data_IF_094573348730
#
_entry.id   IF_094573348730
#
_cell.length_a   1.000
_cell.length_b   1.000
_cell.length_c   1.000
_cell.angle_alpha   90.00
_cell.angle_beta   90.00
_cell.angle_gamma   90.00
#
_symmetry.space_group_name_H-M   'P 1'
#
loop_
_entity.id
_entity.type
_entity.pdbx_description
1 polymer ?
#
# COMPACT_ATOMS: atom_id res chain seq x y z
N UNK A 1 -17.60 0.43 -23.55
CA UNK A 1 -16.10 0.71 -22.40
C UNK A 1 -16.16 -0.31 -21.21
N UNK A 2 -17.43 -0.05 -20.02
CA UNK A 2 -17.28 -1.43 -19.38
C UNK A 2 -16.76 -2.42 -19.54
N UNK A 3 -18.02 -3.01 -20.78
CA UNK A 3 -18.19 -4.74 -20.97
C UNK A 3 -16.74 -5.20 -21.61
N UNK A 4 -16.42 -4.23 -22.42
CA UNK A 4 -15.10 -4.81 -22.77
C UNK A 4 -14.12 -4.92 -21.85
N UNK A 5 -14.03 -4.21 -20.42
CA UNK A 5 -12.65 -4.49 -20.06
C UNK A 5 -13.51 -5.29 -18.63
N UNK A 6 -14.92 -5.76 -18.54
CA UNK A 6 -15.34 -7.15 -18.05
C UNK A 6 -15.04 -8.36 -18.98
N UNK A 7 -14.88 -8.16 -20.15
CA UNK A 7 -14.77 -9.27 -20.99
C UNK A 7 -13.36 -9.63 -21.11
N UNK A 8 -12.18 -8.23 -20.95
CA UNK A 8 -10.76 -8.95 -21.12
C UNK A 8 -10.54 -9.69 -19.82
N UNK A 9 -10.96 -8.97 -18.58
CA UNK A 9 -10.97 -9.78 -17.11
C UNK A 9 -11.13 -11.16 -16.99
N UNK A 10 -12.51 -11.56 -18.08
CA UNK A 10 -13.21 -12.60 -17.77
C UNK A 10 -12.38 -13.91 -18.46
N UNK A 11 -11.79 -13.13 -19.95
CA UNK A 11 -10.89 -14.40 -20.91
C UNK A 11 -10.46 -14.16 -20.43
N UNK A 12 -9.18 -13.65 -19.53
CA UNK A 12 -7.63 -13.79 -18.84
C UNK A 12 -8.18 -14.67 -17.64
N UNK A 13 -8.98 -14.29 -17.05
CA UNK A 13 -9.37 -14.89 -15.73
C UNK A 13 -9.66 -16.31 -15.97
N UNK A 14 -10.60 -16.80 -17.51
CA UNK A 14 -10.77 -18.34 -17.70
C UNK A 14 -9.91 -19.00 -18.44
N UNK A 15 -8.68 -18.18 -18.78
CA UNK A 15 -7.13 -18.66 -19.73
C UNK A 15 -6.77 -19.41 -18.45
N UNK A 16 -6.35 -18.60 -17.48
CA UNK A 16 -5.56 -18.53 -16.13
C UNK A 16 -6.32 -20.23 -15.45
N UNK A 17 -7.48 -20.08 -15.63
CA UNK A 17 -8.47 -21.25 -14.79
C UNK A 17 -8.05 -22.47 -15.62
N UNK A 18 -7.77 -22.69 -17.17
CA UNK A 18 -7.92 -23.28 -17.93
C UNK A 18 -6.46 -23.73 -17.93
N UNK A 19 -5.30 -23.38 -17.45
CA UNK A 19 -3.95 -23.17 -17.54
C UNK A 19 -3.62 -23.69 -16.29
N UNK A 20 -3.69 -23.40 -15.01
CA UNK A 20 -3.55 -23.76 -13.56
C UNK A 20 -3.81 -25.06 -13.63
N UNK A 21 -4.74 -26.13 -13.91
CA UNK A 21 -4.79 -27.47 -13.16
C UNK A 21 -4.27 -28.21 -12.78
N UNK A 22 -3.28 -27.82 -12.25
CA UNK A 22 -1.92 -28.58 -11.89
C UNK A 22 -1.13 -28.22 -10.79
N UNK A 23 -1.70 -27.49 -9.81
CA UNK A 23 -0.51 -26.69 -8.78
C UNK A 23 -0.59 -27.64 -7.46
N UNK A 24 0.74 -28.06 -7.38
CA UNK A 24 1.50 -28.73 -6.06
C UNK A 24 1.73 -27.91 -5.12
N UNK A 25 1.68 -27.86 -3.51
CA UNK A 25 2.28 -26.98 -2.62
C UNK A 25 3.50 -27.16 -2.90
N UNK A 26 4.32 -25.35 -3.73
CA UNK A 26 5.62 -25.77 -3.44
C UNK A 26 6.64 -25.68 -2.04
N UNK A 27 7.63 -25.96 -1.73
CA UNK A 27 8.31 -25.44 -0.67
C UNK A 27 9.61 -23.89 -0.63
N UNK A 28 9.91 -23.00 0.13
CA UNK A 28 10.53 -22.37 -0.02
C UNK A 28 11.87 -22.38 0.46
N UNK A 29 12.84 -22.17 -1.15
CA UNK A 29 13.96 -21.94 -0.81
C UNK A 29 14.67 -20.28 -0.17
N UNK A 30 15.42 -20.31 1.01
CA UNK A 30 15.79 -19.36 1.32
C UNK A 30 16.68 -18.48 1.02
N UNK A 31 17.42 -18.59 -0.35
CA UNK A 31 18.45 -18.72 -1.04
C UNK A 31 18.64 -17.43 -1.83
N UNK A 32 17.13 -17.22 -2.91
CA UNK A 32 16.90 -16.29 -3.37
C UNK A 32 16.68 -15.05 -3.20
N UNK A 33 16.18 -14.49 -1.94
CA UNK A 33 16.00 -13.21 -1.20
C UNK A 33 16.80 -12.17 -1.35
N UNK A 34 18.01 -11.94 -2.00
CA UNK A 34 19.19 -10.94 -2.05
C UNK A 34 18.51 -10.96 -3.27
N UNK A 35 19.15 -11.96 -4.08
CA UNK A 35 18.85 -11.63 -6.13
C UNK A 35 17.46 -11.14 -6.66
N UNK A 36 16.27 -11.19 -6.08
CA UNK A 36 15.47 -10.93 -6.11
C UNK A 36 15.53 -9.28 -5.42
N UNK A 37 16.32 -8.74 -5.22
CA UNK A 37 15.42 -7.25 -5.02
C UNK A 37 16.23 -6.15 -5.93
N UNK A 38 16.68 -6.92 -6.81
CA UNK A 38 18.13 -6.26 -7.91
C UNK A 38 17.16 -6.45 -8.89
N UNK A 39 16.21 -7.56 -8.93
CA UNK A 39 15.42 -8.56 -10.04
C UNK A 39 14.06 -7.35 -10.13
N UNK A 40 13.51 -6.67 -8.83
CA UNK A 40 12.01 -6.66 -8.57
C UNK A 40 12.69 -5.00 -9.47
N UNK A 41 13.64 -4.16 -8.99
CA UNK A 41 13.90 -3.25 -8.76
C UNK A 41 14.18 -2.61 -10.50
N UNK A 42 14.58 -3.35 -11.26
CA UNK A 42 15.05 -3.66 -12.96
C UNK A 42 13.28 -3.54 -13.68
N UNK A 43 13.06 -4.62 -13.15
CA UNK A 43 11.26 -4.95 -13.83
C UNK A 43 10.36 -3.57 -13.04
N UNK A 44 10.52 -3.01 -12.46
CA UNK A 44 9.69 -1.91 -11.51
C UNK A 44 10.39 -0.73 -12.80
N UNK A 45 11.34 -0.86 -13.05
CA UNK A 45 12.08 0.17 -13.83
C UNK A 45 11.48 0.48 -14.91
N UNK A 46 11.84 -1.07 -16.05
CA UNK A 46 11.27 -1.58 -17.29
C UNK A 46 9.30 -1.19 -17.37
N UNK A 47 8.90 -1.47 -16.11
CA UNK A 47 7.83 -1.50 -16.38
C UNK A 47 7.62 0.40 -16.07
N UNK A 48 8.08 0.66 -15.44
CA UNK A 48 7.44 2.16 -15.70
C UNK A 48 7.85 3.08 -16.68
N UNK A 49 9.02 2.69 -17.76
CA UNK A 49 9.40 3.58 -18.86
C UNK A 49 8.09 2.53 -19.84
N UNK A 50 7.34 1.71 -19.64
CA UNK A 50 6.48 1.41 -20.43
C UNK A 50 4.84 1.86 -20.04
N UNK A 51 4.88 2.08 -18.85
CA UNK A 51 3.49 3.14 -18.44
C UNK A 51 3.82 4.73 -19.18
N UNK A 52 4.62 5.12 -19.37
CA UNK A 52 5.15 6.22 -19.52
C UNK A 52 4.43 6.94 -20.59
N UNK A 53 4.08 6.28 -21.30
CA UNK A 53 3.27 6.54 -22.65
C UNK A 53 2.23 7.54 -21.75
N UNK A 54 1.66 9.23 -22.74
CA UNK A 54 1.18 9.66 -21.85
C UNK A 54 -1.16 9.73 -22.78
N UNK A 55 -0.94 8.47 -22.67
CA UNK A 55 -2.68 8.30 -23.77
C UNK A 55 -3.06 7.86 -21.95
N UNK A 56 -3.77 8.66 -21.61
CA UNK A 56 -4.57 8.54 -20.25
C UNK A 56 -5.63 7.37 -20.73
N UNK A 57 -6.18 7.04 -22.19
CA UNK A 57 -7.19 5.87 -22.24
C UNK A 57 -6.21 4.60 -22.14
N UNK A 58 -4.63 4.64 -22.49
CA UNK A 58 -4.20 3.47 -22.32
C UNK A 58 -3.88 3.35 -21.09
N UNK A 59 -3.52 4.18 -20.51
CA UNK A 59 -3.46 3.83 -18.64
C UNK A 59 -3.91 3.21 -18.16
N UNK A 60 -5.54 3.79 -18.79
CA UNK A 60 -6.92 2.84 -17.69
C UNK A 60 -6.70 1.32 -18.04
N UNK A 61 -6.41 0.93 -19.19
CA UNK A 61 -6.53 -0.06 -19.11
C UNK A 61 -5.16 -1.09 -19.28
N UNK A 62 -4.03 -0.59 -19.19
CA UNK A 62 -2.71 -1.26 -18.91
C UNK A 62 -2.19 -1.02 -17.40
N UNK A 63 -3.20 -0.61 -16.56
CA UNK A 63 -2.91 -0.41 -14.96
C UNK A 63 -3.12 -1.74 -14.30
N UNK A 64 -4.22 -2.45 -14.72
CA UNK A 64 -5.02 -3.10 -14.37
C UNK A 64 -4.36 -4.90 -14.85
N UNK A 65 -3.84 -4.49 -16.29
CA UNK A 65 -3.17 -5.66 -16.76
C UNK A 65 -1.91 -5.82 -16.61
N UNK A 66 -0.87 -5.05 -16.34
CA UNK A 66 0.28 -4.62 -15.75
C UNK A 66 0.10 -5.57 -14.61
N UNK A 67 -0.67 -5.38 -13.21
CA UNK A 67 -1.04 -5.83 -11.93
C UNK A 67 -1.09 -6.80 -12.21
N UNK A 68 -2.21 -7.70 -12.89
CA UNK A 68 -2.42 -8.96 -13.67
C UNK A 68 -1.16 -9.40 -14.02
N UNK A 69 -0.54 -8.86 -14.61
CA UNK A 69 1.09 -9.65 -15.59
C UNK A 69 2.15 -10.16 -14.28
N UNK A 70 1.97 -8.71 -13.10
CA UNK A 70 2.87 -8.98 -12.30
C UNK A 70 2.99 -10.16 -11.29
N UNK A 71 1.49 -10.34 -11.15
CA UNK A 71 1.08 -11.35 -10.09
C UNK A 71 1.37 -12.91 -10.76
N UNK A 72 0.52 -13.03 -12.03
CA UNK A 72 0.61 -14.51 -12.58
C UNK A 72 1.95 -14.85 -13.01
N UNK A 73 3.44 -13.70 -13.29
CA UNK A 73 4.44 -13.91 -13.67
C UNK A 73 5.49 -14.32 -12.33
N UNK A 74 5.06 -14.25 -11.11
CA UNK A 74 5.17 -14.45 -9.81
C UNK A 74 4.78 -16.20 -9.74
N UNK A 75 3.59 -16.00 -9.79
CA UNK A 75 3.35 -17.66 -10.05
C UNK A 75 3.94 -18.66 -10.49
N UNK A 76 3.96 -18.11 -11.78
CA UNK A 76 5.00 -19.17 -12.98
C UNK A 76 6.14 -19.39 -12.69
N UNK A 77 6.92 -18.04 -12.48
CA UNK A 77 8.43 -18.22 -11.78
C UNK A 77 8.13 -19.33 -10.29
N UNK A 78 7.74 -18.96 -9.69
CA UNK A 78 7.39 -20.40 -8.48
C UNK A 78 7.15 -21.60 -8.95
N UNK A 79 6.10 -21.65 -9.97
CA UNK A 79 5.92 -23.28 -10.58
C UNK A 79 7.57 -23.78 -11.42
N UNK A 80 8.11 -22.89 -12.07
CA UNK A 80 9.09 -23.37 -12.99
C UNK A 80 10.51 -23.42 -12.22
N UNK A 81 10.06 -22.84 -11.14
CA UNK A 81 11.35 -23.16 -10.09
C UNK A 81 12.86 -22.37 -10.38
N UNK A 82 12.24 -20.93 -11.16
CA UNK A 82 13.20 -20.09 -11.69
C UNK A 82 13.91 -19.11 -10.87
N UNK A 83 15.68 -19.20 -10.83
CA UNK A 83 16.22 -18.66 -9.90
C UNK A 83 15.71 -17.15 -9.57
N UNK A 84 15.18 -16.63 -10.03
CA UNK A 84 14.60 -15.29 -10.16
C UNK A 84 13.39 -15.16 -9.19
N UNK A 85 13.60 -14.69 -8.11
CA UNK A 85 11.98 -14.61 -6.90
C UNK A 85 11.87 -12.99 -7.26
N UNK A 86 10.59 -12.22 -7.24
CA UNK A 86 10.21 -11.18 -7.53
C UNK A 86 9.05 -10.56 -6.65
N UNK A 87 8.84 -9.84 -5.89
CA UNK A 87 8.06 -9.08 -5.52
C UNK A 87 7.00 -8.38 -6.33
N UNK A 88 5.76 -8.63 -6.59
CA UNK A 88 4.94 -7.75 -7.32
C UNK A 88 4.19 -6.40 -6.70
N UNK A 89 4.62 -6.32 -5.18
CA UNK A 89 3.71 -5.37 -4.54
C UNK A 89 5.03 -4.46 -4.94
N UNK A 90 6.73 -4.75 -4.47
CA UNK A 90 7.77 -3.99 -4.30
C UNK A 90 7.63 -3.69 -5.76
N UNK A 91 7.68 -4.54 -6.72
CA UNK A 91 8.04 -4.13 -8.38
C UNK A 91 7.19 -2.71 -8.70
N UNK A 92 5.62 -2.82 -8.01
CA UNK A 92 4.68 -1.99 -8.35
C UNK A 92 5.25 -0.60 -7.61
N UNK A 93 5.78 -0.78 -6.35
CA UNK A 93 5.97 0.35 -5.54
C UNK A 93 7.20 1.69 -6.35
N UNK A 94 8.45 0.52 -7.01
CA UNK A 94 9.20 1.14 -7.98
C UNK A 94 8.83 1.58 -9.10
N UNK A 95 8.12 0.99 -9.76
CA UNK A 95 7.19 1.54 -10.83
C UNK A 95 6.91 2.89 -10.67
N UNK A 96 5.88 2.85 -9.62
CA UNK A 96 5.05 3.87 -9.18
C UNK A 96 6.26 5.17 -9.21
N UNK A 97 7.21 4.59 -8.00
CA UNK A 97 8.03 5.93 -7.94
C UNK A 97 8.73 6.56 -8.86
N UNK A 98 9.27 5.83 -10.10
CA UNK A 98 9.75 6.13 -11.10
C UNK A 98 8.97 7.03 -12.28
N UNK A 99 7.17 6.39 -12.01
CA UNK A 99 6.40 7.30 -12.72
C UNK A 99 6.90 8.39 -12.47
N UNK A 100 6.17 8.75 -10.96
CA UNK A 100 5.66 9.72 -10.69
C UNK A 100 6.77 10.84 -10.72
N UNK A 101 8.23 10.58 -9.98
CA UNK A 101 9.13 11.26 -10.16
C UNK A 101 10.58 11.33 -11.67
N UNK A 102 10.65 10.25 -12.15
CA UNK A 102 11.50 10.40 -13.33
C UNK A 102 10.52 11.06 -14.76
N UNK A 103 9.50 10.83 -14.81
CA UNK A 103 8.39 11.18 -16.10
C UNK A 103 7.78 12.27 -16.32
N UNK A 104 7.07 12.94 -17.40
CA UNK A 104 6.64 13.86 -17.68
C UNK A 104 5.07 13.79 -17.59
N UNK A 105 5.00 12.28 -17.76
CA UNK A 105 3.57 12.16 -17.94
C UNK A 105 3.07 11.30 -15.82
N UNK A 106 3.66 11.80 -14.93
CA UNK A 106 3.74 11.47 -13.63
C UNK A 106 2.23 11.71 -12.93
N UNK A 107 1.57 13.06 -13.13
CA UNK A 107 0.28 13.65 -12.96
C UNK A 107 -0.25 13.09 -13.09
N UNK A 108 -0.72 12.63 -14.63
CA UNK A 108 -1.87 11.84 -15.43
C UNK A 108 -1.60 10.36 -15.18
N UNK A 109 -0.85 9.52 -14.48
CA UNK A 109 -0.61 8.12 -14.40
C UNK A 109 -1.48 8.78 -12.68
N UNK A 110 -0.76 9.47 -11.53
CA UNK A 110 -1.93 9.70 -10.69
C UNK A 110 -3.35 9.95 -10.39
N UNK A 111 -3.86 10.75 -11.30
CA UNK A 111 -5.18 10.68 -11.20
C UNK A 111 -5.67 9.79 -12.05
N UNK A 112 -4.87 8.73 -12.92
CA UNK A 112 -5.65 7.59 -13.32
C UNK A 112 -5.23 6.15 -11.92
N UNK A 113 -4.61 6.65 -11.28
CA UNK A 113 -4.53 5.51 -9.91
C UNK A 113 -5.43 5.96 -8.88
N UNK A 114 -5.67 7.38 -8.45
CA UNK A 114 -6.80 7.36 -7.87
C UNK A 114 -8.52 7.09 -8.72
N UNK A 115 -8.64 7.00 -9.72
CA UNK A 115 -9.80 6.52 -10.45
C UNK A 115 -10.20 5.36 -10.18
N UNK A 116 -8.75 4.30 -10.55
CA UNK A 116 -8.77 2.84 -10.51
C UNK A 116 -9.01 2.42 -9.00
N UNK A 117 -8.53 3.08 -7.94
CA UNK A 117 -7.89 2.66 -6.55
C UNK A 117 -9.34 3.05 -5.77
N UNK A 118 -10.04 4.00 -5.97
CA UNK A 118 -11.54 4.18 -5.07
C UNK A 118 -12.32 2.76 -5.43
N UNK A 119 -12.70 1.80 -6.70
CA UNK A 119 -13.71 1.10 -6.00
C UNK A 119 -12.78 -0.29 -6.20
N UNK A 120 -11.38 -0.28 -6.54
CA UNK A 120 -10.91 -1.48 -5.66
C UNK A 120 -10.86 -1.56 -3.74
N UNK A 121 -10.61 -0.25 -3.72
CA UNK A 121 -10.56 -0.09 -2.07
C UNK A 121 -12.14 -0.92 -1.55
N UNK A 122 -12.73 0.35 -2.25
CA UNK A 122 -14.59 -0.25 -1.76
C UNK A 122 -14.83 -1.80 -1.89
N UNK A 123 -14.44 -2.55 -2.75
CA UNK A 123 -14.28 -3.88 -2.85
C UNK A 123 -13.81 -5.09 -1.65
N UNK A 124 -12.10 -4.36 -1.76
CA UNK A 124 -11.74 -5.36 -0.61
C UNK A 124 -11.98 -4.91 0.72
N UNK A 125 -12.07 -3.20 1.06
CA UNK A 125 -13.16 -3.56 2.45
C UNK A 125 -14.05 -3.78 2.98
N UNK A 126 -14.83 -3.97 1.35
CA UNK A 126 -16.85 -4.68 1.84
C UNK A 126 -16.17 -6.50 1.76
N UNK A 127 -15.35 -6.74 0.83
CA UNK A 127 -15.01 -8.38 1.21
C UNK A 127 -14.24 -8.40 2.78
N UNK A 128 -13.46 -7.72 3.10
CA UNK A 128 -12.70 -7.69 3.84
C UNK A 128 -14.07 -7.95 5.37
N UNK A 129 -15.04 -6.98 5.41
CA UNK A 129 -15.91 -6.79 6.27
C UNK A 129 -16.87 -8.20 6.02
N UNK A 130 -17.25 -8.94 4.96
CA UNK A 130 -17.99 -9.83 5.03
C UNK A 130 -17.38 -11.29 5.45
N UNK A 131 -15.91 -11.52 4.82
CA UNK A 131 -14.89 -12.34 5.32
C UNK A 131 -14.92 -12.61 6.76
N UNK A 132 -14.86 -11.36 7.53
CA UNK A 132 -15.00 -11.19 9.32
C UNK A 132 -15.59 -12.18 9.45
N UNK A 133 -15.45 -13.08 10.53
CA UNK A 133 -15.77 -14.04 11.03
C UNK A 133 -16.11 -13.43 12.83
N UNK A 134 -17.15 -12.19 13.23
CA UNK A 134 -17.12 -11.60 14.61
C UNK A 134 -17.20 -12.35 15.24
N UNK A 135 -17.75 -13.66 15.35
CA UNK A 135 -18.06 -15.14 16.38
C UNK A 135 -16.35 -14.94 17.38
N UNK A 136 -15.89 -15.50 16.03
CA UNK A 136 -14.34 -16.19 16.16
C UNK A 136 -13.46 -14.62 17.00
N UNK A 137 -14.13 -13.85 16.91
CA UNK A 137 -13.03 -12.37 17.06
C UNK A 137 -13.76 -11.91 18.76
N UNK A 138 -15.10 -12.25 19.21
CA UNK A 138 -15.33 -11.77 20.51
C UNK A 138 -14.92 -12.99 21.27
N UNK A 139 -15.05 -14.28 20.66
CA UNK A 139 -14.25 -15.23 21.65
C UNK A 139 -12.91 -15.07 21.91
N UNK A 140 -11.72 -14.65 21.13
CA UNK A 140 -10.49 -14.32 20.80
C UNK A 140 -10.21 -12.84 21.37
N UNK A 141 -11.11 -11.83 21.78
CA UNK A 141 -11.01 -10.90 22.29
C UNK A 141 -9.42 -10.12 23.08
N UNK A 142 -9.27 -11.20 23.90
CA UNK A 142 -8.24 -10.71 24.71
C UNK A 142 -6.98 -11.14 23.74
N UNK A 143 -6.69 -11.98 23.09
CA UNK A 143 -5.56 -12.21 22.55
C UNK A 143 -5.44 -11.13 21.37
N UNK A 144 -6.57 -10.98 20.57
CA UNK A 144 -6.82 -9.90 19.95
C UNK A 144 -6.17 -8.04 20.12
N UNK A 145 -6.48 -8.05 21.82
CA UNK A 145 -6.13 -6.87 22.30
C UNK A 145 -4.76 -6.89 22.24
N UNK A 146 -3.96 -8.03 22.93
CA UNK A 146 -3.01 -8.00 23.50
C UNK A 146 -1.89 -7.75 22.08
N UNK A 147 -2.58 -8.41 21.27
CA UNK A 147 -1.39 -8.51 19.64
C UNK A 147 -1.22 -6.71 19.29
N UNK A 148 -2.98 -6.20 19.43
CA UNK A 148 -2.59 -4.93 19.22
C UNK A 148 -1.90 -3.82 20.05
N UNK A 149 -2.28 -4.08 21.27
CA UNK A 149 -1.54 -3.64 22.03
C UNK A 149 -0.17 -3.68 21.91
N UNK A 150 0.64 -4.67 21.54
CA UNK A 150 2.15 -5.37 21.38
C UNK A 150 2.41 -4.27 20.51
N UNK A 151 1.99 -4.63 19.06
CA UNK A 151 2.37 -3.84 18.03
C UNK A 151 2.09 -2.47 18.24
N UNK A 152 1.19 -1.88 18.89
CA UNK A 152 1.21 -0.09 19.08
C UNK A 152 2.73 0.23 19.50
N UNK A 153 3.07 -0.66 20.65
CA UNK A 153 4.33 -0.61 21.55
C UNK A 153 5.44 -0.78 20.36
N UNK A 154 5.77 -1.81 19.89
CA UNK A 154 6.40 -1.57 18.75
C UNK A 154 6.97 -0.49 18.13
N UNK A 155 5.79 0.01 17.62
CA UNK A 155 5.91 1.05 16.77
C UNK A 155 5.97 1.49 16.60
N UNK A 156 5.35 2.18 18.61
CA UNK A 156 6.27 3.49 19.07
C UNK A 156 7.80 3.66 19.68
N UNK A 157 8.23 2.48 19.72
CA UNK A 157 9.63 1.77 20.04
C UNK A 157 9.98 2.28 19.05
N UNK A 158 10.11 1.69 17.69
CA UNK A 158 10.71 0.98 16.56
C UNK A 158 10.95 2.70 15.58
N UNK A 159 9.64 3.22 15.88
CA UNK A 159 10.04 4.98 15.13
C UNK A 159 10.90 5.69 16.31
N UNK A 160 10.87 5.30 17.44
CA UNK A 160 11.67 6.84 18.29
C UNK A 160 13.07 6.30 18.15
N UNK A 161 13.48 5.15 17.99
CA UNK A 161 14.75 4.60 17.54
C UNK A 161 15.01 5.07 16.03
N UNK A 162 14.30 4.51 15.36
CA UNK A 162 14.48 5.49 14.22
C UNK A 162 15.12 6.31 14.07
N UNK A 163 14.24 7.27 14.42
CA UNK A 163 14.08 8.70 14.18
C UNK A 163 15.30 8.94 14.98
N UNK A 164 15.25 8.51 15.80
CA UNK A 164 16.96 9.03 16.93
C UNK A 164 18.31 9.02 16.09
N UNK A 165 18.20 7.51 15.69
CA UNK A 165 19.23 7.00 14.71
C UNK A 165 19.80 7.48 13.45
N UNK A 166 18.24 8.30 12.75
CA UNK A 166 18.49 9.08 11.33
C UNK A 166 18.57 10.24 12.12
N UNK A 167 18.87 10.95 13.32
CA UNK A 167 19.43 12.32 13.37
C UNK A 167 17.65 13.22 13.36
N UNK A 168 16.54 12.47 12.88
CA UNK A 168 15.66 13.40 13.12
C UNK A 168 15.26 14.31 14.47
N UNK A 169 14.56 15.41 14.14
CA UNK A 169 14.11 16.26 15.36
C UNK A 169 13.28 15.60 16.45
N UNK A 170 13.47 15.15 17.52
CA UNK A 170 12.73 14.83 18.48
C UNK A 170 11.32 15.11 18.05
N UNK A 171 10.81 16.74 18.05
CA UNK A 171 9.39 16.81 17.83
C UNK A 171 8.56 15.78 17.24
N UNK A 172 9.23 15.83 15.98
CA UNK A 172 8.74 14.90 14.49
C UNK A 172 9.07 13.28 14.67
N UNK A 173 10.45 12.72 15.46
CA UNK A 173 10.26 11.31 15.51
C UNK A 173 9.32 10.66 16.52
N UNK A 174 8.71 11.67 17.75
CA UNK A 174 7.97 11.35 18.56
C UNK A 174 6.30 11.16 17.71
N UNK A 175 5.96 11.77 16.52
CA UNK A 175 5.00 11.55 16.08
C UNK A 175 5.02 10.61 14.70
N UNK A 176 5.91 10.35 14.02
CA UNK A 176 6.32 9.19 13.27
C UNK A 176 4.61 7.66 13.12
N UNK A 177 5.09 7.48 14.64
CA UNK A 177 4.22 6.61 15.04
C UNK A 177 2.54 6.59 14.60
N UNK A 178 2.17 7.67 14.60
CA UNK A 178 1.05 8.20 14.79
C UNK A 178 0.41 7.84 12.84
N UNK A 179 1.02 8.57 12.48
CA UNK A 179 1.09 7.79 10.80
C UNK A 179 1.56 6.87 10.19
N UNK A 180 2.44 5.78 11.24
CA UNK A 180 2.74 4.14 10.78
C UNK A 180 1.53 3.33 11.23
N UNK A 181 0.86 3.98 12.31
CA UNK A 181 -0.37 2.77 12.74
C UNK A 181 -1.25 2.08 11.96
N UNK A 182 -1.89 2.52 11.25
CA UNK A 182 -2.51 1.92 9.84
C UNK A 182 -1.66 1.11 9.23
N UNK A 183 -2.10 -0.22 9.50
CA UNK A 183 -1.83 -0.77 8.04
C UNK A 183 -3.25 -2.32 8.17
N UNK A 184 -3.44 -2.60 6.55
CA UNK A 184 -4.25 -3.15 6.64
C UNK A 184 -4.43 -4.30 5.56
N UNK A 185 -3.78 -3.81 3.79
CA UNK A 185 -3.28 -4.49 3.18
C UNK A 185 -3.22 -5.90 2.99
N UNK A 186 -1.77 -5.47 2.98
CA UNK A 186 -0.59 -6.95 3.39
C UNK A 186 -0.55 -8.04 4.41
N UNK A 187 -0.92 -7.42 5.68
CA UNK A 187 -1.40 -7.92 6.47
C UNK A 187 -2.57 -8.67 6.82
N UNK A 188 -3.49 -8.35 6.09
CA UNK A 188 -5.03 -9.06 6.04
C UNK A 188 -4.91 -10.40 5.05
N UNK A 189 -4.18 -9.86 3.94
CA UNK A 189 -4.15 -11.19 2.48
C UNK A 189 -3.07 -11.96 3.35
N UNK A 190 -2.27 -12.15 3.81
CA UNK A 190 -0.74 -13.22 4.04
C UNK A 190 -1.95 -13.57 5.77
N UNK A 191 -2.24 -13.07 6.48
CA UNK A 191 -3.07 -13.78 7.36
C UNK A 191 -4.03 -14.59 6.95
N UNK A 192 -5.17 -14.34 6.35
CA UNK A 192 -5.86 -15.29 5.30
C UNK A 192 -5.19 -16.16 4.51
N UNK A 193 -4.51 -16.29 3.86
CA UNK A 193 -3.32 -17.25 3.57
C UNK A 193 -3.01 -18.21 4.21
N UNK A 194 -2.17 -17.55 5.45
CA UNK A 194 -1.75 -18.43 6.29
C UNK A 194 -2.61 -19.24 7.20
N UNK A 195 -3.70 -18.87 6.79
CA UNK A 195 -5.09 -19.90 7.92
C UNK A 195 -5.26 -21.11 6.95
N UNK A 196 -4.70 -21.52 5.73
CA UNK A 196 -4.45 -22.45 5.10
C UNK A 196 -3.63 -23.55 5.34
N UNK A 197 -3.35 -23.17 6.16
CA UNK A 197 -1.81 -24.42 6.73
C UNK A 197 -1.76 -24.75 7.88
N UNK A 198 -2.77 -24.17 8.45
CA UNK A 198 -2.50 -24.47 10.17
C UNK A 198 -4.20 -24.62 10.45
N UNK A 199 -4.25 -25.53 11.36
CA UNK A 199 -5.59 -25.93 12.23
C UNK A 199 -6.31 -24.28 12.73
N UNK A 200 -4.85 -23.68 13.86
CA UNK A 200 -5.47 -22.38 14.54
C UNK A 200 -5.79 -21.66 13.39
N UNK A 201 -5.58 -21.64 12.49
CA UNK A 201 -5.24 -20.62 11.23
C UNK A 201 -6.62 -19.69 10.88
N UNK A 202 -7.68 -20.68 11.12
CA UNK A 202 -9.07 -19.33 11.23
C UNK A 202 -8.96 -18.34 12.48
N UNK A 203 -8.73 -18.82 13.18
CA UNK A 203 -8.49 -18.17 14.95
C UNK A 203 -7.39 -16.80 14.46
N UNK A 204 -6.33 -17.55 14.30
CA UNK A 204 -5.24 -16.29 13.94
C UNK A 204 -5.69 -15.23 13.04
N UNK A 205 -5.90 -15.87 11.74
CA UNK A 205 -6.59 -14.70 10.30
C UNK A 205 -7.87 -13.43 11.41
N UNK A 206 -8.64 -14.26 12.10
CA UNK A 206 -9.45 -13.63 12.92
C UNK A 206 -9.34 -12.51 13.53
N UNK A 207 -8.19 -12.75 14.93
CA UNK A 207 -7.51 -11.68 15.59
C UNK A 207 -7.27 -11.12 14.82
N UNK A 208 -5.94 -11.27 13.37
CA UNK A 208 -5.35 -10.33 12.84
C UNK A 208 -6.51 -8.76 12.08
N UNK A 209 -7.31 -9.75 12.06
CA UNK A 209 -7.90 -9.10 10.90
C UNK A 209 -9.07 -7.77 11.78
N UNK A 210 -8.83 -8.47 13.38
CA UNK A 210 -9.94 -7.55 14.46
C UNK A 210 -8.80 -6.78 14.85
N UNK A 211 -7.76 -6.49 14.68
CA UNK A 211 -6.67 -6.29 14.97
C UNK A 211 -6.31 -4.67 13.85
N UNK A 212 -6.59 -5.30 12.87
CA UNK A 212 -6.04 -4.51 11.60
C UNK A 212 -7.53 -3.54 11.90
N UNK A 213 -8.94 -3.74 11.92
CA UNK A 213 -10.28 -3.05 11.82
C UNK A 213 -9.66 -2.16 13.08
N UNK A 214 -9.62 -2.27 13.99
CA UNK A 214 -9.30 -1.47 15.28
C UNK A 214 -8.01 -0.45 14.51
N UNK A 215 -7.01 -0.78 13.66
CA UNK A 215 -6.20 0.35 13.34
C UNK A 215 -6.57 1.08 12.06
N UNK A 216 -7.47 0.91 11.62
CA UNK A 216 -8.25 1.37 10.78
C UNK A 216 -9.05 2.63 11.20
N UNK A 217 -9.90 1.98 12.14
CA UNK A 217 -10.85 3.11 13.18
C UNK A 217 -10.04 4.12 13.86
N UNK A 218 -9.01 3.89 14.70
CA UNK A 218 -8.23 4.49 15.63
C UNK A 218 -7.20 5.73 14.24
N UNK A 219 -6.66 4.93 13.20
CA UNK A 219 -5.64 5.32 12.74
C UNK A 219 -5.46 7.07 11.56
N UNK A 220 -7.08 6.43 11.56
CA UNK A 220 -7.13 8.30 10.27
C UNK A 220 -7.16 9.46 10.93
N UNK A 221 -8.21 9.09 12.30
CA UNK A 221 -7.79 10.10 13.62
C UNK A 221 -6.71 10.78 13.89
N UNK A 222 -5.71 9.54 14.03
CA UNK A 222 -4.17 9.77 14.33
C UNK A 222 -2.98 10.26 13.47
N UNK A 223 -3.60 10.46 12.61
CA UNK A 223 -2.82 10.46 10.97
C UNK A 223 -3.10 11.94 10.93
N UNK A 224 -4.56 12.66 11.15
CA UNK A 224 -4.57 13.78 10.82
C UNK A 224 -4.22 14.77 11.84
N UNK A 225 -4.29 14.14 13.17
CA UNK A 225 -3.68 14.90 14.84
C UNK A 225 -1.90 15.01 14.29
N UNK A 226 -1.41 13.82 14.20
CA UNK A 226 0.39 14.03 13.62
C UNK A 226 0.55 14.86 12.99
N UNK A 227 -0.47 15.10 11.50
CA UNK A 227 -0.14 16.29 10.46
C UNK A 227 -0.66 17.64 11.29
N UNK A 228 -1.63 17.91 11.89
CA UNK A 228 -1.64 19.25 12.79
C UNK A 228 -0.99 19.82 13.48
N UNK A 229 -0.33 18.75 13.96
CA UNK A 229 1.15 19.03 15.39
C UNK A 229 2.15 18.97 14.70
N UNK A 230 2.12 18.80 13.67
CA UNK A 230 3.78 19.12 12.67
C UNK A 230 3.26 20.26 11.93
N UNK A 231 1.98 21.05 12.15
CA UNK A 231 2.10 22.57 10.89
C UNK A 231 1.98 22.34 9.72
N UNK A 232 1.37 20.77 9.42
CA UNK A 232 1.54 20.83 8.15
C UNK A 232 0.29 21.06 7.37
N UNK A 233 -1.08 21.37 8.26
CA UNK A 233 -2.15 21.71 8.00
C UNK A 233 -2.34 22.73 6.92
N UNK A 234 -2.87 22.52 6.04
CA UNK A 234 -2.70 23.58 5.01
C UNK A 234 -4.34 24.41 5.00
N UNK A 235 -4.99 24.25 6.32
CA UNK A 235 -6.01 25.04 6.86
C UNK A 235 -5.60 26.36 6.96
N UNK A 236 -4.72 26.88 7.57
CA UNK A 236 -3.69 27.83 7.74
C UNK A 236 -3.68 28.86 6.22
N UNK A 237 -2.87 27.84 5.34
CA UNK A 237 -3.08 28.58 4.28
C UNK A 237 -3.90 29.67 2.98
N UNK A 238 -5.38 28.53 3.46
CA UNK A 238 -6.83 28.61 2.69
C UNK A 238 -7.45 29.55 3.55
N UNK A 239 -7.02 30.01 4.46
CA UNK A 239 -8.04 31.24 5.32
C UNK A 239 -7.80 32.45 4.56
N UNK A 240 -9.13 33.48 4.12
CA UNK A 240 -9.24 34.63 3.39
C UNK A 240 -8.16 35.57 4.16
N UNK A 241 -8.44 35.46 5.81
CA UNK A 241 -8.29 36.35 6.97
C UNK A 241 -6.51 36.75 6.75
N UNK A 242 -5.69 36.29 6.51
CA UNK A 242 -4.32 36.10 6.36
C UNK A 242 -4.11 37.32 5.10
N UNK A 243 -4.47 37.70 4.67
CA UNK A 243 -4.28 38.54 3.19
C UNK A 243 -4.76 39.75 3.07
N UNK A 244 -5.13 40.18 4.55
CA UNK A 244 -5.21 41.48 4.81
C UNK A 244 -4.65 42.45 5.90
N UNK A 245 -3.09 41.56 6.39
CA UNK A 245 -1.94 42.21 6.92
C UNK A 245 -0.83 42.14 6.43
N UNK A 246 -0.74 41.31 5.73
CA UNK A 246 0.91 41.52 5.04
C UNK A 246 1.24 42.68 4.32
N UNK A 247 2.64 43.19 4.20
CA UNK A 247 3.03 44.44 3.26
C UNK A 247 3.19 43.80 2.32
N UNK A 248 2.41 44.45 1.52
CA UNK A 248 3.07 44.11 0.29
C UNK A 248 4.42 44.13 -0.26
N UNK A 249 4.84 43.38 -1.42
CA UNK A 249 6.37 43.03 -1.34
C UNK A 249 7.38 44.39 -1.60
N UNK A 250 6.39 44.91 -2.62
CA UNK A 250 6.71 46.32 -2.78
C UNK A 250 7.48 47.50 -1.65
N UNK A 251 7.07 46.77 -0.73
CA UNK A 251 7.46 47.97 0.75
C UNK A 251 8.30 47.64 1.24
N UNK A 252 9.38 46.26 0.67
CA UNK A 252 10.25 45.08 1.99
C UNK A 252 11.46 45.71 0.79
N UNK A 253 11.68 45.99 -0.26
CA UNK A 253 12.49 46.79 -1.55
C UNK A 253 13.05 48.01 -0.93
N UNK A 254 11.69 49.14 -0.57
CA UNK A 254 12.25 50.13 0.05
C UNK A 254 13.04 50.50 1.00
N UNK A 255 12.65 49.60 2.43
CA UNK A 255 13.80 49.42 3.40
C UNK A 255 15.05 48.85 3.30
N UNK A 256 15.69 48.40 2.05
CA UNK A 256 16.60 47.81 1.94
C UNK A 256 17.85 48.67 0.94
N UNK A 257 17.26 49.81 0.67
CA UNK A 257 17.55 50.84 0.05
C UNK A 257 17.53 52.22 1.40
#
# INVERSE_FOLDING_TARGET
MLVSLVLGYLLAHLLTHLLTRKAQPATWPAQGAMDGGLGCTALGMALGLLLRAPLAALQTASLPTSGWLLFYGQEVSEEEGWAWSFDPLFTAIVAGFIIVNYTRGGQAFDETCHLISRPIFLLFFVFIGVSMKLNLLVHNLSACLFIFFSRLALIIIGTRLGGHLAGSPVEHSNMYWMGLFTQAGVTIGLAHHAAFYFAWGPDFAAMIIGAAVLNQIFGPPLTKYAIRVAGEDSAAVLSPSAAVGAPSAEARVTEML
#
